data_IF_502465768928
#
_entry.id   IF_502465768928
#
_cell.length_a   1.000
_cell.length_b   1.000
_cell.length_c   1.000
_cell.angle_alpha   90.00
_cell.angle_beta   90.00
_cell.angle_gamma   90.00
#
_symmetry.space_group_name_H-M   'P 1'
#
loop_
_entity.id
_entity.type
_entity.pdbx_description
1 polymer ?
#
# COMPACT_ATOMS: atom_id res chain seq x y z
N UNK A 1 0.41 3.41 -17.88
CA UNK A 1 0.79 3.93 -16.76
C UNK A 1 0.84 3.00 -15.77
N UNK A 2 1.62 3.04 -14.90
CA UNK A 2 2.43 2.39 -14.21
C UNK A 2 3.02 2.58 -12.89
N UNK A 3 2.53 2.45 -11.60
CA UNK A 3 2.66 2.36 -10.38
C UNK A 3 3.48 1.63 -9.63
N UNK A 4 4.97 2.15 -9.13
CA UNK A 4 6.22 1.76 -8.70
C UNK A 4 6.33 2.09 -7.00
N UNK A 5 6.58 0.99 -6.47
CA UNK A 5 6.71 1.04 -4.96
C UNK A 5 7.84 1.99 -4.35
N UNK A 6 7.96 1.88 -2.64
CA UNK A 6 9.03 2.25 -2.27
C UNK A 6 10.67 2.17 -2.60
N UNK A 7 10.53 0.84 -3.20
CA UNK A 7 11.63 0.79 -4.31
C UNK A 7 12.01 0.35 -5.86
N UNK A 8 11.11 1.05 -6.26
CA UNK A 8 10.88 1.47 -8.20
C UNK A 8 10.15 -0.01 -8.35
N UNK A 9 10.06 -0.73 -7.74
CA UNK A 9 9.79 -1.94 -8.53
C UNK A 9 8.19 -1.59 -8.83
N UNK A 10 7.45 -2.56 -9.85
CA UNK A 10 6.05 -2.42 -10.11
C UNK A 10 5.12 -2.91 -9.19
N UNK A 11 4.12 -2.35 -9.03
CA UNK A 11 3.10 -2.83 -8.51
C UNK A 11 2.21 -3.73 -9.01
N UNK A 12 1.42 -4.90 -8.41
CA UNK A 12 0.59 -5.27 -9.65
C UNK A 12 -0.58 -5.66 -7.98
N UNK A 13 -1.74 -5.41 -8.77
CA UNK A 13 -3.04 -5.66 -8.42
C UNK A 13 -3.24 -7.38 -7.52
N UNK A 14 -3.63 -7.45 -6.73
CA UNK A 14 -4.00 -8.79 -5.59
C UNK A 14 -2.47 -9.02 -4.89
N UNK A 15 -1.27 -8.67 -5.03
CA UNK A 15 -0.03 -9.19 -4.59
C UNK A 15 -0.51 -8.46 -3.04
N UNK A 16 0.77 -9.27 -2.38
CA UNK A 16 0.53 -8.68 -0.74
C UNK A 16 1.88 -7.97 -0.87
N UNK A 17 1.65 -6.47 -0.50
CA UNK A 17 3.18 -5.83 0.32
C UNK A 17 2.93 -5.25 1.47
N UNK A 18 4.16 -4.55 1.64
CA UNK A 18 4.90 -4.42 3.00
C UNK A 18 4.39 -2.43 3.25
N UNK A 19 4.13 -2.58 4.34
CA UNK A 19 4.03 -0.72 4.77
C UNK A 19 5.17 -0.42 5.03
N UNK A 20 6.15 1.06 4.57
CA UNK A 20 7.47 0.73 4.62
C UNK A 20 7.43 1.90 6.20
N UNK A 21 6.36 2.67 6.14
CA UNK A 21 5.90 3.98 7.30
C UNK A 21 4.68 3.90 7.70
N UNK A 22 4.61 4.49 8.92
CA UNK A 22 3.04 4.61 9.66
C UNK A 22 2.40 5.59 8.53
N UNK A 23 1.58 5.07 8.92
CA UNK A 23 -0.01 5.89 8.11
C UNK A 23 -1.13 6.39 8.83
N UNK A 24 -1.01 7.53 9.16
CA UNK A 24 -2.48 8.04 10.38
C UNK A 24 -3.60 7.92 9.63
N UNK A 25 -4.58 7.68 10.26
CA UNK A 25 -5.75 8.39 9.62
C UNK A 25 -7.04 8.43 10.76
N UNK A 26 -8.29 9.29 10.30
CA UNK A 26 -9.21 9.28 11.63
C UNK A 26 -9.73 7.78 12.73
N UNK A 27 -9.42 6.91 11.93
CA UNK A 27 -9.64 5.92 12.18
C UNK A 27 -8.98 5.18 13.11
N UNK A 28 -7.38 5.44 13.27
CA UNK A 28 -6.70 4.66 13.76
C UNK A 28 -5.05 4.68 12.83
N UNK A 29 -4.11 4.17 12.95
CA UNK A 29 -3.11 3.98 12.29
C UNK A 29 -3.08 2.48 11.24
N UNK A 30 -2.18 2.75 10.55
CA UNK A 30 -1.32 1.46 9.80
C UNK A 30 0.09 1.56 9.87
N UNK A 31 0.53 1.16 10.48
CA UNK A 31 1.76 0.46 11.33
C UNK A 31 2.83 -0.04 10.29
N UNK A 32 3.80 0.82 10.45
CA UNK A 32 5.12 0.10 9.75
C UNK A 32 5.07 -1.75 9.67
N UNK A 33 5.62 -2.03 8.90
CA UNK A 33 5.90 -3.44 8.74
C UNK A 33 4.41 -3.65 8.36
N UNK A 34 3.21 -3.56 8.51
CA UNK A 34 1.67 -4.47 7.87
C UNK A 34 1.91 -4.92 7.12
N UNK A 35 1.65 -6.21 6.62
CA UNK A 35 1.58 -6.66 5.28
C UNK A 35 -0.21 -6.62 5.17
N UNK A 36 -0.03 -6.00 3.79
CA UNK A 36 -1.37 -5.62 3.47
C UNK A 36 -1.53 -6.10 2.05
N UNK A 37 -2.59 -6.41 1.42
CA UNK A 37 -3.14 -6.52 -0.27
C UNK A 37 -3.44 -5.61 -0.65
N UNK A 38 -3.21 -5.25 -1.86
CA UNK A 38 -3.01 -4.25 -2.71
C UNK A 38 -4.30 -4.63 -4.11
N UNK A 39 -5.06 -3.57 -3.53
CA UNK A 39 -6.68 -4.02 -4.08
C UNK A 39 -6.78 -3.47 -5.17
N UNK A 40 -6.34 -1.59 -5.56
CA UNK A 40 -6.68 -1.29 -6.43
C UNK A 40 -5.79 0.10 -6.62
N UNK A 41 -5.34 0.43 -7.90
CA UNK A 41 -5.05 1.48 -8.66
C UNK A 41 -6.34 2.83 -8.76
N UNK A 42 -5.20 4.05 -7.75
CA UNK A 42 -5.99 5.07 -8.76
C UNK A 42 -5.12 5.76 -9.12
N UNK A 43 -4.76 6.06 -10.61
CA UNK A 43 -3.88 6.55 -11.45
C UNK A 43 -4.46 8.41 -11.29
N UNK A 44 -5.60 8.85 -11.20
CA UNK A 44 -5.70 10.39 -10.99
C UNK A 44 -4.79 11.18 -9.56
N UNK A 45 -4.76 10.26 -9.09
CA UNK A 45 -4.56 10.82 -7.02
C UNK A 45 -3.17 9.87 -7.29
N UNK A 46 -3.04 9.20 -7.73
CA UNK A 46 -1.66 8.13 -7.61
C UNK A 46 -1.66 7.27 -6.65
N UNK A 47 -2.65 6.91 -6.08
CA UNK A 47 -2.78 6.10 -4.49
C UNK A 47 -3.19 5.12 -5.08
N UNK A 48 -2.83 4.12 -4.27
CA UNK A 48 -3.27 2.39 -4.31
C UNK A 48 -4.12 2.03 -2.79
N UNK A 49 -4.89 1.40 -3.38
CA UNK A 49 -5.74 0.85 -2.28
C UNK A 49 -4.99 -0.40 -1.86
N UNK A 50 -5.04 -0.24 -0.14
CA UNK A 50 -4.84 -1.74 0.12
C UNK A 50 -5.74 -1.85 1.07
N UNK A 51 -5.70 -3.19 1.62
CA UNK A 51 -6.61 -3.85 2.19
C UNK A 51 -6.22 -4.64 3.60
N UNK A 52 -6.15 -4.38 5.03
CA UNK A 52 -5.10 -5.32 5.94
C UNK A 52 -5.67 -6.33 6.44
N UNK A 53 -5.57 -7.00 7.44
CA UNK A 53 -5.80 -8.33 8.27
C UNK A 53 -6.83 -8.09 8.45
N UNK A 54 -7.80 -7.05 8.82
CA UNK A 54 -9.10 -6.90 9.59
C UNK A 54 -10.25 -6.15 8.32
N UNK A 55 -9.57 -6.41 7.11
CA UNK A 55 -10.32 -6.11 6.46
C UNK A 55 -10.71 -4.36 6.26
N UNK A 56 -9.82 -4.02 6.89
CA UNK A 56 -10.22 -2.08 6.47
C UNK A 56 -9.22 -1.44 5.16
N UNK A 57 -9.62 -0.54 4.76
CA UNK A 57 -9.03 -0.20 3.78
C UNK A 57 -8.72 0.74 3.62
N UNK A 58 -7.49 1.54 3.24
CA UNK A 58 -6.71 2.19 3.20
C UNK A 58 -6.26 2.75 1.93
N UNK A 59 -6.03 3.83 1.77
CA UNK A 59 -5.59 4.65 0.54
C UNK A 59 -3.86 4.98 0.88
N UNK A 60 -2.78 4.77 0.26
CA UNK A 60 -1.50 5.33 0.76
C UNK A 60 -0.65 5.76 -0.70
N UNK A 61 0.08 6.42 -0.32
CA UNK A 61 0.97 6.20 -1.57
C UNK A 61 1.58 5.14 -1.63
N UNK A 62 2.15 5.09 -3.05
CA UNK A 62 2.73 3.72 -3.70
C UNK A 62 4.59 3.67 -3.16
N UNK A 63 4.75 4.90 -2.80
CA UNK A 63 6.11 4.90 -2.10
C UNK A 63 5.81 4.78 -0.58
N UNK A 64 5.35 4.94 -0.10
CA UNK A 64 4.62 4.16 1.38
C UNK A 64 4.83 2.57 1.03
N UNK A 65 4.77 2.10 -0.01
CA UNK A 65 4.63 0.23 0.20
C UNK A 65 5.87 -0.31 -0.27
N UNK A 66 6.06 -1.59 0.08
CA UNK A 66 7.28 -2.17 -0.58
C UNK A 66 6.46 -3.65 -1.09
N UNK A 67 6.64 -4.05 -2.56
CA UNK A 67 6.06 -5.34 -3.20
C UNK A 67 7.64 -6.17 -2.77
N UNK A 68 8.63 -6.51 -2.03
CA UNK A 68 9.83 -7.09 -2.19
C UNK A 68 9.48 -7.03 -0.84
N UNK A 69 9.51 -7.78 0.24
CA UNK A 69 9.93 -7.88 1.89
C UNK A 69 10.54 -9.15 2.54
N UNK A 70 11.29 -9.67 1.77
CA UNK A 70 11.56 -10.99 2.14
C UNK A 70 12.98 -10.75 2.22
#
# INVERSE_FOLDING_TARGET
>A
MKLVDYRNRELTLGQRVRIEVDIPSENGMLYKHSIVKLDEFNFKTKKVRVTDSLGKVWWVDPNQVSSSFL
#
